data_IF_734770097939
#
_entry.id   IF_734770097939
#
_cell.length_a   1.000
_cell.length_b   1.000
_cell.length_c   1.000
_cell.angle_alpha   90.00
_cell.angle_beta   90.00
_cell.angle_gamma   90.00
#
_symmetry.space_group_name_H-M   'P 1'
#
loop_
_entity.id
_entity.type
_entity.pdbx_description
1 polymer ?
#
# COMPACT_ATOMS: atom_id res chain seq x y z
N UNK A 1 2.49 15.03 -4.77
CA UNK A 1 0.94 14.54 -4.85
C UNK A 1 1.49 13.82 -2.94
N UNK A 2 0.57 13.72 -1.97
CA UNK A 2 0.87 13.10 -0.54
C UNK A 2 0.70 11.25 -0.47
N UNK A 3 1.34 11.00 0.32
CA UNK A 3 1.10 9.35 0.16
C UNK A 3 -0.49 9.03 0.25
N UNK A 4 -1.26 9.84 1.05
CA UNK A 4 -3.16 9.44 0.94
C UNK A 4 -3.42 9.37 -0.33
N UNK A 5 -3.19 10.80 -1.23
CA UNK A 5 -3.69 10.30 -2.68
C UNK A 5 -2.83 9.06 -3.23
N UNK A 6 -2.10 8.86 -3.31
CA UNK A 6 -1.30 7.91 -3.45
C UNK A 6 -1.69 6.87 -3.67
N UNK A 7 -2.11 6.39 -1.99
CA UNK A 7 -3.14 5.21 -1.81
C UNK A 7 -4.31 5.07 -2.32
N UNK A 8 -5.17 6.60 -2.15
CA UNK A 8 -6.63 6.02 -2.87
C UNK A 8 -6.39 5.83 -4.41
N UNK A 9 -5.51 6.57 -4.78
CA UNK A 9 -5.01 6.06 -6.47
C UNK A 9 -4.84 4.47 -6.83
N UNK A 10 -4.34 3.96 -6.35
CA UNK A 10 -4.08 2.60 -5.89
C UNK A 10 -5.03 2.10 -6.09
N UNK A 11 -5.93 2.34 -5.01
CA UNK A 11 -7.34 1.66 -4.45
C UNK A 11 -8.22 1.25 -5.50
N UNK A 12 -8.20 3.03 -6.11
CA UNK A 12 -8.82 3.06 -7.49
C UNK A 12 -8.80 2.15 -8.93
N UNK A 13 -7.41 2.72 -8.64
CA UNK A 13 -6.55 1.39 -10.42
C UNK A 13 -7.40 0.26 -9.77
N UNK A 14 -6.86 -0.59 -8.84
CA UNK A 14 -7.70 -2.04 -8.12
C UNK A 14 -9.23 -2.06 -8.59
N UNK A 15 -9.71 -1.15 -8.03
CA UNK A 15 -11.23 -1.29 -8.32
C UNK A 15 -11.51 -1.19 -10.10
N UNK A 16 -11.09 -0.28 -10.46
CA UNK A 16 -11.47 -0.02 -12.35
C UNK A 16 -10.70 -1.36 -13.16
N UNK A 17 -9.26 -2.00 -12.20
CA UNK A 17 -8.67 -3.20 -13.63
C UNK A 17 -8.19 -3.97 -12.31
N UNK A 18 -9.02 -4.84 -11.97
CA UNK A 18 -8.42 -5.60 -10.63
C UNK A 18 -7.03 -6.58 -11.09
N UNK A 19 -6.73 -6.47 -12.32
CA UNK A 19 -5.52 -7.60 -12.80
C UNK A 19 -4.31 -6.47 -12.85
N UNK A 20 -4.66 -5.34 -12.62
CA UNK A 20 -3.15 -4.03 -12.26
C UNK A 20 -2.50 -5.13 -11.19
N UNK A 21 -2.96 -6.02 -9.87
CA UNK A 21 -2.51 -6.71 -8.97
C UNK A 21 -1.41 -7.23 -9.61
N UNK A 22 -1.93 -7.99 -10.63
CA UNK A 22 -0.42 -8.82 -10.88
C UNK A 22 0.65 -8.32 -11.20
N UNK A 23 0.83 -7.26 -11.66
CA UNK A 23 2.09 -6.11 -11.46
C UNK A 23 2.43 -5.41 -10.26
N UNK A 24 1.26 -4.92 -9.48
CA UNK A 24 1.64 -4.28 -8.25
C UNK A 24 2.09 -5.02 -7.35
N UNK A 25 1.86 -6.55 -7.44
CA UNK A 25 1.86 -7.36 -5.96
C UNK A 25 3.54 -7.54 -6.09
N UNK A 26 4.26 -7.19 -7.03
CA UNK A 26 5.30 -7.75 -6.77
C UNK A 26 6.61 -6.17 -6.80
N UNK A 27 5.28 -5.03 -6.19
CA UNK A 27 6.33 -3.86 -6.12
C UNK A 27 5.94 -4.12 -4.54
N UNK A 28 4.39 -3.72 -4.07
CA UNK A 28 3.87 -3.04 -3.21
C UNK A 28 3.65 -4.62 -1.93
N UNK A 29 3.59 -4.10 -0.48
CA UNK A 29 3.56 -5.53 -0.03
C UNK A 29 1.85 -4.53 1.05
N UNK A 30 1.20 -5.38 1.67
CA UNK A 30 0.03 -4.30 2.54
C UNK A 30 0.36 -3.34 3.56
N UNK A 31 2.18 -4.12 4.02
CA UNK A 31 2.34 -2.91 4.79
C UNK A 31 3.20 -1.41 4.39
N UNK A 32 2.86 -1.62 2.88
CA UNK A 32 3.51 -0.35 2.46
C UNK A 32 2.00 1.10 2.88
N UNK A 33 0.95 0.13 2.48
CA UNK A 33 -0.15 1.22 3.25
C UNK A 33 0.01 1.81 4.58
N UNK A 34 -0.58 3.06 4.55
CA UNK A 34 -0.43 3.39 5.94
C UNK A 34 -2.30 3.77 6.03
N UNK A 35 -3.24 3.49 5.41
CA UNK A 35 -4.71 3.57 5.81
C UNK A 35 -5.31 2.40 5.73
N UNK A 36 -5.53 1.74 6.94
CA UNK A 36 -5.85 -0.04 6.92
C UNK A 36 -6.93 0.03 6.09
N UNK A 37 -7.85 0.55 5.42
CA UNK A 37 -8.76 0.41 4.75
C UNK A 37 -8.05 -0.09 3.55
N UNK A 38 -7.18 0.92 2.41
CA UNK A 38 -5.97 0.47 1.55
C UNK A 38 -5.67 -0.38 1.56
N UNK A 39 -4.86 -0.26 2.96
CA UNK A 39 -4.02 -2.31 2.64
C UNK A 39 -5.17 -2.99 2.72
N UNK A 40 -6.20 -3.05 3.26
CA UNK A 40 -7.00 -4.27 3.23
C UNK A 40 -7.83 -4.63 1.70
N UNK A 41 -8.26 -3.48 1.27
CA UNK A 41 -8.40 -3.65 -0.48
C UNK A 41 -7.61 -4.37 -1.24
N UNK A 42 -6.20 -3.92 -0.95
CA UNK A 42 -5.03 -4.37 -1.68
C UNK A 42 -4.92 -6.05 -1.49
N UNK A 43 -4.64 -6.11 -0.39
CA UNK A 43 -4.76 -7.75 0.22
C UNK A 43 -5.95 -8.62 0.06
N UNK A 44 -7.01 -8.18 -0.20
CA UNK A 44 -8.31 -9.06 -0.64
C UNK A 44 -7.91 -9.04 -2.27
N UNK A 45 -7.91 -8.09 -2.64
CA UNK A 45 -7.91 -8.30 -4.27
C UNK A 45 -6.64 -8.97 -4.65
N UNK A 46 -5.56 -9.01 -4.42
CA UNK A 46 -4.28 -10.12 -4.42
C UNK A 46 -4.95 -11.37 -3.72
N UNK A 47 -5.14 -11.56 -2.71
CA UNK A 47 -5.78 -13.01 -2.72
C UNK A 47 -7.00 -13.89 -3.45
N UNK A 48 -8.07 -12.94 -4.02
CA UNK A 48 -8.66 -13.46 -4.99
C UNK A 48 -8.25 -13.42 -6.28
N UNK A 49 -7.75 -12.88 -6.92
CA UNK A 49 -6.51 -13.24 -7.72
C UNK A 49 -5.66 -14.41 -7.89
N UNK A 50 -5.03 -14.71 -7.05
CA UNK A 50 -4.31 -15.43 -6.74
C UNK A 50 -4.66 -16.78 -6.39
N UNK A 51 -6.16 -16.55 -6.25
CA UNK A 51 -7.20 -18.38 -5.77
C UNK A 51 -7.98 -18.29 -7.05
N UNK A 52 -7.72 -17.22 -8.30
CA UNK A 52 -9.01 -16.96 -9.52
C UNK A 52 -10.16 -16.93 -9.60
N UNK A 53 -9.82 -15.92 -8.42
CA UNK A 53 -11.39 -15.69 -8.38
C UNK A 53 -11.47 -14.44 -8.90
N UNK A 54 -12.84 -13.61 -8.73
CA UNK A 54 -13.32 -12.72 -9.04
C UNK A 54 -13.31 -11.52 -8.38
N UNK A 55 -12.74 -9.97 -8.54
CA UNK A 55 -12.81 -9.11 -7.60
C UNK A 55 -13.48 -7.82 -8.69
N UNK A 56 -13.94 -6.92 -7.78
CA UNK A 56 -14.42 -5.91 -8.33
C UNK A 56 -14.48 -4.71 -6.89
N UNK A 57 -15.34 -3.38 -7.43
CA UNK A 57 -15.18 -2.62 -6.17
C UNK A 57 -16.63 -2.98 -5.29
N UNK A 58 -17.43 -3.44 -5.73
CA UNK A 58 -18.43 -4.54 -4.69
C UNK A 58 -17.62 -4.77 -3.62
N UNK A 59 -16.67 -5.85 -4.29
CA UNK A 59 -16.37 -6.98 -2.90
C UNK A 59 -14.84 -6.08 -2.20
N UNK A 60 -14.80 -4.91 -2.56
CA UNK A 60 -13.81 -3.95 -2.38
C UNK A 60 -14.83 -3.43 -0.77
N UNK A 61 -15.41 -2.86 -1.09
CA UNK A 61 -16.38 -1.84 -0.31
C UNK A 61 -16.94 -3.09 0.83
N UNK A 62 -17.55 -3.90 0.51
CA UNK A 62 -17.48 -5.19 1.40
C UNK A 62 -16.47 -5.36 2.64
N UNK A 63 -15.03 -5.48 1.80
CA UNK A 63 -14.06 -5.83 2.62
C UNK A 63 -13.82 -5.23 3.31
N UNK A 64 -13.95 -3.72 3.69
CA UNK A 64 -13.73 -2.72 3.85
C UNK A 64 -14.99 -2.03 5.07
N UNK A 65 -15.90 -2.75 5.34
CA UNK A 65 -17.07 -2.38 5.66
C UNK A 65 -16.93 -2.32 7.19
N UNK A 66 -15.78 -2.63 7.92
CA UNK A 66 -16.15 -2.59 9.27
C UNK A 66 -14.99 -1.42 9.63
N UNK A 67 -14.11 -1.11 8.66
CA UNK A 67 -12.93 -0.17 8.83
C UNK A 67 -13.28 1.73 8.27
N UNK A 68 -14.79 1.87 7.82
CA UNK A 68 -14.90 2.95 7.21
C UNK A 68 -16.73 3.00 7.43
N UNK A 69 -16.98 4.57 7.83
CA UNK A 69 -18.65 4.55 7.91
C UNK A 69 -19.34 4.31 6.33
N UNK A 70 -19.15 4.50 5.69
CA UNK A 70 -19.45 4.39 4.00
C UNK A 70 -18.33 3.81 2.96
N UNK A 71 -18.54 2.11 3.26
CA UNK A 71 -17.49 1.70 2.34
C UNK A 71 -17.32 1.92 1.06
N UNK A 72 -19.34 2.12 0.30
CA UNK A 72 -19.47 2.23 -1.37
C UNK A 72 -18.66 3.57 -1.59
N UNK A 73 -18.79 5.10 -0.34
CA UNK A 73 -18.37 6.34 -0.72
C UNK A 73 -17.17 6.19 -0.63
N UNK A 74 -16.57 5.51 0.20
CA UNK A 74 -14.67 5.45 0.16
C UNK A 74 -14.10 5.15 -0.95
N UNK A 75 -14.95 3.81 -1.45
CA UNK A 75 -13.82 3.10 -3.27
C UNK A 75 -14.91 3.82 -3.93
N UNK A 76 -15.80 4.90 -4.08
CA UNK A 76 -16.21 5.43 -4.99
C UNK A 76 -15.55 6.78 -5.38
N UNK A 77 -15.03 7.01 -3.46
CA UNK A 77 -14.02 8.27 -4.46
C UNK A 77 -12.60 7.67 -4.70
N UNK A 78 -12.64 6.66 -4.31
CA UNK A 78 -10.94 6.53 -4.64
C UNK A 78 -10.96 6.50 -6.32
N UNK A 79 -12.11 5.44 -6.85
CA UNK A 79 -11.99 5.67 -7.76
C UNK A 79 -12.18 6.62 -9.09
N UNK A 80 -12.89 7.65 -8.37
CA UNK A 80 -13.09 9.10 -8.55
C UNK A 80 -11.82 9.82 -8.88
N UNK A 81 -10.14 9.88 -8.01
CA UNK A 81 -9.25 10.29 -7.67
C UNK A 81 -8.27 9.51 -8.98
N UNK A 82 -8.61 9.02 -9.17
CA UNK A 82 -7.97 7.64 -10.38
C UNK A 82 -8.00 8.42 -12.04
N UNK A 83 -7.25 9.09 -12.37
CA UNK A 83 -7.43 9.56 -13.94
C UNK A 83 -7.20 8.50 -14.61
N UNK A 84 -6.53 7.91 -14.61
CA UNK A 84 -5.79 6.90 -15.74
C UNK A 84 -5.14 6.15 -15.08
N UNK A 85 -5.28 4.65 -15.61
CA UNK A 85 -3.96 3.41 -15.30
C UNK A 85 -3.23 3.24 -15.60
N UNK A 86 -2.85 3.98 -16.44
CA UNK A 86 -1.27 4.34 -17.03
C UNK A 86 -0.35 4.46 -16.28
N UNK A 87 -0.39 4.90 -14.90
CA UNK A 87 0.83 5.66 -13.94
C UNK A 87 1.03 5.15 -12.85
N UNK A 88 -0.09 3.87 -12.52
CA UNK A 88 -0.78 2.59 -11.34
C UNK A 88 1.17 2.01 -10.83
N UNK A 89 1.44 1.63 -11.61
CA UNK A 89 2.93 0.94 -11.66
C UNK A 89 3.96 2.19 -10.55
N UNK A 90 4.04 3.61 -11.56
CA UNK A 90 5.09 4.42 -11.09
C UNK A 90 3.96 4.54 -9.50
N UNK A 91 3.23 5.05 -9.18
CA UNK A 91 2.71 5.46 -8.06
C UNK A 91 2.80 4.54 -6.59
N UNK A 92 2.79 3.17 -7.34
CA UNK A 92 2.97 1.69 -6.60
C UNK A 92 4.78 1.96 -6.04
N UNK A 93 5.63 1.90 -7.12
CA UNK A 93 6.31 2.64 -6.96
C UNK A 93 7.11 3.47 -5.93
N UNK A 94 6.27 4.61 -5.80
CA UNK A 94 6.29 5.62 -5.12
C UNK A 94 6.08 5.67 -3.37
N UNK A 95 5.24 4.88 -3.89
CA UNK A 95 4.39 4.44 -2.23
C UNK A 95 5.26 3.37 -1.33
N UNK A 96 6.06 2.61 -2.28
CA UNK A 96 6.76 1.76 -1.49
C UNK A 96 7.99 2.55 -1.15
N UNK A 97 8.34 3.45 -1.81
CA UNK A 97 9.90 4.40 -1.62
C UNK A 97 9.66 5.03 -0.32
N UNK A 98 8.60 5.67 -0.20
CA UNK A 98 7.99 6.50 1.10
C UNK A 98 7.87 5.46 2.24
N UNK A 99 7.33 4.71 1.87
CA UNK A 99 7.58 3.40 3.10
C UNK A 99 8.21 2.62 3.66
N UNK A 100 9.31 2.53 2.57
CA UNK A 100 10.61 2.08 2.93
C UNK A 100 11.21 2.94 3.71
N UNK A 101 10.99 4.53 3.53
CA UNK A 101 11.94 5.52 4.12
C UNK A 101 11.06 5.44 5.88
N UNK A 102 9.81 5.59 5.64
CA UNK A 102 9.22 6.05 6.92
C UNK A 102 9.97 4.66 7.84
N UNK A 103 9.71 3.28 7.41
CA UNK A 103 10.08 2.37 8.06
C UNK A 103 12.13 2.49 8.89
N UNK A 104 12.57 3.07 7.84
CA UNK A 104 14.14 3.67 8.09
C UNK A 104 13.90 4.44 8.96
N UNK A 105 13.43 5.80 8.92
CA UNK A 105 13.51 6.71 9.80
C UNK A 105 13.41 6.08 11.21
N UNK A 106 11.99 5.76 11.40
CA UNK A 106 11.81 5.10 12.68
C UNK A 106 12.67 3.66 12.96
N UNK A 107 13.17 2.72 12.66
CA UNK A 107 14.23 2.24 12.73
C UNK A 107 15.43 3.13 13.66
N UNK A 108 15.91 3.83 13.03
CA UNK A 108 17.07 4.62 13.47
C UNK A 108 16.66 5.12 14.69
N UNK A 109 15.21 5.60 14.80
CA UNK A 109 14.98 6.88 16.13
C UNK A 109 15.12 5.50 17.12
N UNK A 110 14.68 4.19 16.70
CA UNK A 110 14.35 3.56 17.90
C UNK A 110 16.24 2.80 18.29
N UNK A 111 17.00 2.72 17.19
CA UNK A 111 18.30 2.37 17.44
C UNK A 111 18.94 3.31 18.24
N UNK A 112 18.94 4.83 17.97
CA UNK A 112 19.57 5.71 18.92
C UNK A 112 18.84 5.57 20.14
N UNK A 113 18.36 5.24 20.78
CA UNK A 113 17.71 4.86 22.00
C UNK A 113 18.15 4.09 22.32
N UNK A 114 19.06 2.57 22.11
CA UNK A 114 19.66 1.42 22.43
C UNK A 114 20.94 1.89 23.15
N UNK A 115 21.46 0.80 24.17
CA UNK A 115 22.12 0.64 24.84
C UNK A 115 23.42 0.95 23.96
N UNK A 116 23.86 0.10 22.97
CA UNK A 116 24.62 0.29 22.02
C UNK A 116 23.99 0.68 19.88
N UNK A 117 24.05 1.98 20.49
CA UNK A 117 23.29 2.90 19.76
C UNK A 117 24.12 2.32 18.18
N UNK A 118 25.19 2.65 18.16
CA UNK A 118 26.35 2.81 17.05
C UNK A 118 26.48 1.65 16.27
N UNK A 119 26.21 0.14 16.80
CA UNK A 119 26.04 -1.05 16.34
C UNK A 119 24.97 -1.08 15.81
N UNK A 120 23.57 -0.55 16.47
CA UNK A 120 22.18 -0.71 16.08
C UNK A 120 21.58 -0.13 14.65
N UNK A 121 22.53 1.24 14.70
CA UNK A 121 22.46 2.14 13.66
C UNK A 121 23.01 1.43 12.36
N UNK A 122 24.33 0.78 12.08
CA UNK A 122 24.78 0.13 11.40
C UNK A 122 24.29 -0.96 11.06
N UNK A 123 23.89 -1.67 11.49
CA UNK A 123 22.73 -3.18 11.08
C UNK A 123 21.81 -2.36 10.75
N UNK A 124 20.77 -1.70 10.95
CA UNK A 124 19.62 -1.18 10.08
C UNK A 124 20.32 -0.49 9.20
N UNK A 125 21.30 0.33 8.82
CA UNK A 125 21.73 0.95 7.35
C UNK A 125 21.99 -0.38 6.36
N UNK A 126 22.74 -1.51 7.32
CA UNK A 126 22.76 -2.85 6.17
C UNK A 126 22.09 -3.06 5.25
N UNK A 127 20.82 -3.61 6.65
CA UNK A 127 19.57 -4.10 6.07
C UNK A 127 18.89 -3.25 4.93
N UNK A 128 18.82 -2.29 5.24
CA UNK A 128 18.22 -1.09 4.00
C UNK A 128 18.92 -0.88 2.55
N UNK A 129 20.01 -0.88 2.92
CA UNK A 129 20.63 -0.88 1.45
C UNK A 129 20.56 -2.46 0.84
N UNK A 130 20.73 -3.46 1.57
CA UNK A 130 20.29 -4.86 0.87
C UNK A 130 18.95 -5.18 -0.10
N UNK A 131 17.93 -4.00 0.69
CA UNK A 131 16.28 -4.36 0.54
C UNK A 131 16.36 -3.80 -1.00
#
# INVERSE_FOLDING_TARGET
>A
MDTSQLEYSIVGAICIEPKICDKISGILSPDDFSISACSEVFEAACDALGRGKHFDAVLAADAIRNRVDDAVRFIGDCMNVTPTLANTEDHARMLHQRASEARFKLAIQEALESEDAAAAVAGICQNFLRA
#
